data_IF_863186823027
#
_entry.id   IF_863186823027
#
_cell.length_a   1.000
_cell.length_b   1.000
_cell.length_c   1.000
_cell.angle_alpha   90.00
_cell.angle_beta   90.00
_cell.angle_gamma   90.00
#
_symmetry.space_group_name_H-M   'P 1'
#
loop_
_entity.id
_entity.type
_entity.pdbx_description
1 polymer ?
#
# COMPACT_ATOMS: atom_id res chain seq x y z
N UNK A 1 21.56 32.96 -60.12
CA UNK A 1 21.47 34.13 -58.96
C UNK A 1 19.83 35.19 -58.68
N UNK A 2 19.37 34.28 -57.69
CA UNK A 2 19.86 34.06 -56.76
C UNK A 2 19.05 32.70 -55.91
N UNK A 3 19.60 32.29 -54.97
CA UNK A 3 18.92 30.95 -53.85
C UNK A 3 18.60 31.17 -53.13
N UNK A 4 17.62 30.42 -52.42
CA UNK A 4 16.95 29.93 -51.37
C UNK A 4 17.22 30.39 -50.09
N UNK A 5 16.63 30.32 -48.64
CA UNK A 5 15.45 29.38 -48.44
C UNK A 5 14.46 30.13 -47.56
N UNK A 6 13.62 29.03 -47.24
CA UNK A 6 12.30 28.91 -46.04
C UNK A 6 12.14 30.39 -45.19
N UNK A 7 11.09 30.02 -44.28
CA UNK A 7 10.42 30.05 -42.99
C UNK A 7 8.90 29.32 -42.95
N UNK A 8 8.84 28.01 -42.11
CA UNK A 8 8.31 27.39 -41.78
C UNK A 8 7.14 28.77 -40.83
N UNK A 9 6.19 28.27 -40.24
CA UNK A 9 5.37 27.89 -39.02
C UNK A 9 4.03 27.46 -38.70
N UNK A 10 3.68 26.33 -38.97
CA UNK A 10 1.78 25.92 -38.84
C UNK A 10 2.20 25.35 -37.20
N UNK A 11 2.23 27.04 -36.45
CA UNK A 11 1.77 26.81 -35.09
C UNK A 11 0.03 25.73 -35.02
N UNK A 12 0.07 24.65 -34.74
CA UNK A 12 -0.86 23.92 -34.50
C UNK A 12 -0.14 23.53 -32.82
N UNK A 13 -1.38 23.71 -32.21
CA UNK A 13 -1.59 23.83 -30.75
C UNK A 13 -1.19 22.56 -30.15
N UNK A 14 -0.08 22.95 -29.42
CA UNK A 14 0.95 21.65 -28.81
C UNK A 14 0.51 22.20 -27.34
N UNK A 15 -0.87 21.16 -27.00
CA UNK A 15 -1.08 21.40 -25.33
C UNK A 15 -0.21 19.41 -25.22
N UNK A 16 0.99 19.65 -24.74
CA UNK A 16 1.48 18.66 -24.05
C UNK A 16 1.13 17.79 -23.14
N UNK A 17 0.43 16.75 -23.66
CA UNK A 17 -0.36 15.51 -22.88
C UNK A 17 0.45 14.78 -22.19
N UNK A 18 1.13 15.51 -21.22
CA UNK A 18 1.80 14.73 -20.09
C UNK A 18 0.48 13.30 -20.00
N UNK A 19 1.49 12.34 -19.71
CA UNK A 19 -0.12 10.94 -20.12
C UNK A 19 -0.33 11.43 -18.19
N UNK A 20 -1.67 11.46 -18.44
CA UNK A 20 -2.21 11.37 -17.05
C UNK A 20 -1.44 9.63 -16.22
N UNK A 21 -1.26 10.04 -15.33
CA UNK A 21 -0.88 8.88 -14.23
C UNK A 21 -2.31 8.02 -14.52
N UNK A 22 -1.48 6.50 -14.82
CA UNK A 22 -2.24 5.68 -14.81
C UNK A 22 -2.17 4.66 -13.84
N UNK A 23 -1.81 5.30 -12.77
CA UNK A 23 -1.91 4.22 -11.53
C UNK A 23 -2.78 5.35 -10.27
N UNK A 24 -2.98 4.55 -8.88
CA UNK A 24 -3.57 5.25 -7.73
C UNK A 24 -3.82 7.00 -8.15
N UNK A 25 -5.03 6.93 -7.71
CA UNK A 25 -5.19 9.00 -7.76
C UNK A 25 -5.60 9.43 -6.54
N UNK A 26 -4.15 9.57 -5.78
CA UNK A 26 -4.34 10.60 -4.56
C UNK A 26 -4.80 11.86 -4.32
N UNK A 27 -5.20 12.64 -5.74
CA UNK A 27 -5.74 13.35 -5.67
C UNK A 27 -7.57 13.28 -5.09
N UNK A 28 -7.77 12.45 -5.54
CA UNK A 28 -9.30 12.30 -4.74
C UNK A 28 -9.40 12.22 -3.69
N UNK A 29 -8.47 11.93 -3.06
CA UNK A 29 -8.46 12.14 -1.27
C UNK A 29 -8.09 13.54 -0.56
N UNK A 30 -9.07 13.92 -0.28
CA UNK A 30 -8.56 15.95 -0.01
C UNK A 30 -7.36 15.72 1.57
N UNK A 31 -6.78 14.23 2.06
CA UNK A 31 -5.75 14.62 2.53
C UNK A 31 -4.76 13.34 2.24
N UNK A 32 -4.60 13.36 0.59
CA UNK A 32 -3.96 12.28 -0.09
C UNK A 32 -3.60 11.62 0.11
N UNK A 33 -4.19 10.38 0.63
CA UNK A 33 -4.23 9.32 1.70
C UNK A 33 -5.42 8.34 0.63
N UNK A 34 -5.24 7.06 0.16
CA UNK A 34 -6.19 6.10 -0.29
C UNK A 34 -5.99 4.94 0.63
N UNK A 35 -6.56 3.94 0.42
CA UNK A 35 -7.01 2.87 1.60
C UNK A 35 -5.76 1.86 0.57
N UNK A 36 -5.46 0.68 1.98
CA UNK A 36 -4.65 -0.06 0.30
C UNK A 36 -5.11 -1.33 1.54
N UNK A 37 -5.32 -2.37 1.07
CA UNK A 37 -5.85 -3.98 1.25
C UNK A 37 -4.57 -4.64 0.60
N UNK A 38 -4.26 -4.99 1.99
CA UNK A 38 -3.18 -6.48 1.90
C UNK A 38 -3.73 -7.44 1.89
N UNK A 39 -3.47 -8.46 0.67
CA UNK A 39 -4.62 -9.71 0.61
C UNK A 39 -2.84 -10.90 0.57
N UNK A 40 -2.65 -11.98 1.19
CA UNK A 40 -2.35 -13.04 0.49
C UNK A 40 -2.15 -13.33 -0.81
N UNK A 41 -1.27 -13.35 -1.40
CA UNK A 41 -1.16 -14.06 -3.13
C UNK A 41 -1.76 -15.63 -3.05
N UNK A 42 -1.31 -16.29 -2.38
CA UNK A 42 -1.66 -17.76 -2.81
C UNK A 42 -3.11 -18.08 -2.07
N UNK A 43 -3.15 -17.50 -1.24
CA UNK A 43 -4.76 -18.13 -1.06
C UNK A 43 -6.15 -17.27 -0.83
N UNK A 44 -5.50 -15.70 -0.98
CA UNK A 44 -6.74 -14.84 -1.27
C UNK A 44 -7.27 -14.07 0.10
N UNK A 45 -6.32 -14.91 1.34
CA UNK A 45 -7.29 -14.50 2.32
C UNK A 45 -6.67 -12.51 2.56
N UNK A 46 -7.93 -11.69 3.18
CA UNK A 46 -7.34 -10.36 3.29
C UNK A 46 -7.05 -10.33 4.37
N UNK A 47 -5.70 -9.82 4.75
CA UNK A 47 -4.68 -9.59 5.63
C UNK A 47 -4.56 -8.60 6.87
N UNK A 48 -4.78 -7.61 6.09
CA UNK A 48 -4.74 -6.10 6.98
C UNK A 48 -5.53 -4.70 5.83
N UNK A 49 -5.77 -3.76 6.49
CA UNK A 49 -5.89 -2.46 5.88
C UNK A 49 -5.19 -1.34 6.32
N UNK A 50 -4.29 -0.71 5.22
CA UNK A 50 -3.74 0.29 5.95
C UNK A 50 -3.53 1.51 4.98
N UNK A 51 -2.94 2.72 5.08
CA UNK A 51 -2.99 3.68 4.40
C UNK A 51 -1.82 4.19 3.46
N UNK A 52 -2.01 5.12 2.27
CA UNK A 52 -0.97 4.63 1.65
C UNK A 52 -1.35 6.54 1.13
N UNK A 53 -0.46 7.48 1.08
CA UNK A 53 0.35 8.51 0.74
C UNK A 53 0.76 8.51 -0.62
N UNK A 54 1.40 8.82 -1.45
CA UNK A 54 1.81 8.80 -3.13
C UNK A 54 3.24 8.60 -2.97
N UNK A 55 4.50 8.80 -1.52
CA UNK A 55 5.92 8.58 -1.12
C UNK A 55 5.44 7.16 -0.59
N UNK A 56 4.61 6.81 0.15
CA UNK A 56 4.73 5.36 0.37
C UNK A 56 4.07 4.32 -0.91
N UNK A 57 3.62 4.64 -1.50
CA UNK A 57 3.35 4.11 -2.94
C UNK A 57 4.73 3.92 -4.08
N UNK A 58 5.29 5.12 -3.92
CA UNK A 58 6.29 5.48 -4.68
C UNK A 58 7.34 4.23 -4.05
N UNK A 59 7.63 3.96 -2.64
CA UNK A 59 8.67 3.20 -2.11
C UNK A 59 8.10 2.01 -2.47
N UNK A 60 7.03 1.84 -2.03
CA UNK A 60 6.60 0.22 -2.47
C UNK A 60 6.85 -0.30 -3.67
N UNK A 61 6.58 0.79 -4.85
CA UNK A 61 6.60 -0.08 -5.90
C UNK A 61 8.38 -0.26 -6.00
N UNK A 62 9.19 1.01 -5.92
CA UNK A 62 10.92 0.95 -5.90
C UNK A 62 11.40 -0.39 -4.59
N UNK A 63 10.71 -0.66 -3.95
CA UNK A 63 11.66 -1.97 -2.96
C UNK A 63 11.04 -3.03 -3.16
N UNK A 64 10.05 -3.07 -3.70
CA UNK A 64 9.16 -4.49 -3.82
C UNK A 64 8.86 -5.03 -2.31
N UNK A 65 8.86 -3.90 -1.46
CA UNK A 65 8.05 -4.53 0.12
C UNK A 65 7.23 -3.36 0.23
N UNK A 66 6.04 -3.82 1.07
CA UNK A 66 4.76 -2.88 1.63
C UNK A 66 5.29 -1.85 2.53
N UNK A 67 4.98 -0.66 1.70
CA UNK A 67 4.75 0.20 2.59
C UNK A 67 4.31 1.29 2.60
N UNK A 68 3.61 1.82 3.73
CA UNK A 68 2.44 2.88 4.40
C UNK A 68 2.33 3.86 5.23
N UNK A 69 1.63 4.80 4.81
CA UNK A 69 1.74 5.66 5.98
C UNK A 69 0.92 5.50 7.05
N UNK A 70 1.54 5.66 8.01
CA UNK A 70 0.96 6.13 9.45
C UNK A 70 0.52 7.51 9.93
N UNK A 71 -1.18 7.19 10.01
CA UNK A 71 -1.96 8.73 9.96
C UNK A 71 -1.82 8.81 11.62
N UNK A 72 -1.61 8.53 12.37
CA UNK A 72 -1.22 8.95 13.87
C UNK A 72 0.01 9.37 14.21
N UNK A 73 0.91 8.43 13.40
CA UNK A 73 2.63 8.92 13.11
C UNK A 73 3.05 10.16 12.47
N UNK A 74 2.16 10.36 11.42
CA UNK A 74 2.16 11.54 10.56
C UNK A 74 3.43 10.46 9.32
N UNK A 75 3.59 9.83 10.02
CA UNK A 75 5.33 8.94 8.55
C UNK A 75 4.93 7.74 7.69
N UNK A 76 5.93 7.75 7.01
CA UNK A 76 6.09 6.20 6.42
C UNK A 76 6.17 5.28 7.81
N UNK A 77 5.78 3.68 7.41
CA UNK A 77 6.02 2.45 7.92
C UNK A 77 6.16 1.47 7.32
N UNK A 78 7.18 1.38 7.16
CA UNK A 78 7.83 0.06 6.39
C UNK A 78 7.29 -1.36 7.32
N UNK A 79 6.45 -1.86 6.52
CA UNK A 79 5.62 -3.06 7.26
C UNK A 79 6.76 -4.71 7.78
N UNK A 80 7.25 -4.75 8.93
CA UNK A 80 8.01 -5.46 9.31
C UNK A 80 9.20 -4.69 9.54
N UNK A 81 9.51 -3.35 9.46
CA UNK A 81 10.72 -3.01 9.77
C UNK A 81 11.50 -3.50 10.76
N UNK A 82 10.74 -3.59 11.92
CA UNK A 82 10.78 -4.40 13.38
C UNK A 82 10.75 -5.68 13.92
N UNK A 83 9.78 -5.68 13.58
CA UNK A 83 9.37 -7.36 13.67
C UNK A 83 10.28 -8.54 12.68
N UNK A 84 10.92 -7.88 11.84
CA UNK A 84 10.96 -8.97 10.40
C UNK A 84 9.39 -9.79 9.54
N UNK A 85 8.47 -9.17 10.08
CA UNK A 85 7.32 -9.69 9.39
C UNK A 85 7.07 -8.63 8.31
N UNK A 86 7.86 -9.13 7.27
CA UNK A 86 7.52 -8.69 6.35
C UNK A 86 6.59 -8.69 5.03
N UNK A 87 6.38 -8.07 4.18
CA UNK A 87 5.32 -8.19 3.04
C UNK A 87 5.94 -7.86 1.60
N UNK A 88 6.20 -8.62 0.88
CA UNK A 88 6.79 -8.68 0.11
C UNK A 88 5.88 -8.80 -1.50
N UNK A 89 5.75 -7.62 -2.25
CA UNK A 89 4.69 -7.24 -2.95
C UNK A 89 4.71 -7.81 -4.24
N UNK A 90 3.80 -8.97 -4.32
CA UNK A 90 4.08 -9.44 -5.88
C UNK A 90 3.63 -9.00 -6.84
N UNK A 91 2.09 -8.35 -6.99
CA UNK A 91 1.11 -7.78 -7.54
C UNK A 91 0.24 -6.50 -7.01
N UNK A 92 0.39 -5.72 -7.66
CA UNK A 92 -0.38 -4.28 -6.95
C UNK A 92 -2.11 -4.33 -8.31
N UNK A 93 -2.79 -4.51 -7.80
CA UNK A 93 -4.10 -3.87 -8.50
C UNK A 93 -4.74 -2.42 -7.81
N UNK A 94 -5.11 -1.50 -8.48
CA UNK A 94 -6.41 -0.45 -8.39
C UNK A 94 -7.23 -0.79 -8.37
N UNK A 95 -8.74 -0.47 -8.02
CA UNK A 95 -10.17 -0.43 -8.32
C UNK A 95 -10.47 0.46 -9.50
N UNK A 96 -11.55 0.48 -9.77
CA UNK A 96 -11.99 1.47 -11.27
C UNK A 96 -12.29 2.77 -10.99
N UNK A 97 -12.41 3.33 -10.34
CA UNK A 97 -12.12 4.74 -10.21
C UNK A 97 -10.89 5.25 -9.56
N UNK A 98 -9.98 4.42 -9.26
CA UNK A 98 -8.20 4.32 -8.77
C UNK A 98 -8.55 5.27 -7.68
N UNK A 99 -8.67 4.92 -6.59
CA UNK A 99 -9.07 5.19 -4.98
C UNK A 99 -8.66 4.33 -4.30
N UNK A 100 -8.76 3.40 -4.01
CA UNK A 100 -8.24 1.60 -3.35
C UNK A 100 -7.29 1.38 -4.21
N UNK A 101 -6.02 0.64 -3.42
CA UNK A 101 -4.65 -0.29 -3.90
C UNK A 101 -5.26 -1.33 -3.14
N UNK A 102 -4.66 -2.20 -4.19
CA UNK A 102 -4.79 -3.69 -3.52
C UNK A 102 -3.68 -4.32 -3.81
N UNK A 103 -2.92 -4.86 -2.76
CA UNK A 103 -1.45 -5.55 -2.75
C UNK A 103 -1.85 -6.85 -2.42
N UNK A 104 -1.46 -7.57 -3.70
CA UNK A 104 -1.27 -9.24 -3.66
C UNK A 104 0.22 -9.47 -2.89
N UNK A 105 -0.14 -9.71 -1.93
CA UNK A 105 1.47 -10.18 -0.73
C UNK A 105 1.81 -11.60 -0.59
N UNK A 106 3.18 -12.19 -0.38
CA UNK A 106 3.58 -12.91 0.47
C UNK A 106 4.18 -12.34 1.61
N UNK A 107 3.26 -12.80 2.78
CA UNK A 107 3.45 -12.09 4.28
C UNK A 107 4.84 -13.35 4.20
N UNK A 108 5.80 -12.56 5.91
CA UNK A 108 6.15 -13.43 6.22
C UNK A 108 6.04 -13.21 7.71
N UNK A 109 5.81 -14.35 8.65
CA UNK A 109 5.14 -14.06 9.80
C UNK A 109 3.75 -13.73 9.84
N UNK A 110 3.24 -12.90 11.06
CA UNK A 110 2.00 -12.56 11.44
C UNK A 110 1.67 -10.87 10.52
N UNK A 111 0.80 -10.34 9.80
CA UNK A 111 0.67 -9.23 9.68
C UNK A 111 -0.37 -8.75 10.50
N UNK A 112 -0.64 -9.40 11.68
CA UNK A 112 -0.92 -8.55 12.61
C UNK A 112 0.02 -8.39 14.06
N UNK A 113 -0.17 -7.22 14.60
CA UNK A 113 0.64 -7.36 16.00
C UNK A 113 0.41 -7.98 17.07
N UNK A 114 -1.30 -8.28 17.06
CA UNK A 114 -1.69 -8.86 17.64
C UNK A 114 -1.37 -10.54 17.73
N UNK A 115 -0.37 -10.69 16.73
CA UNK A 115 0.16 -11.90 16.95
C UNK A 115 -1.10 -13.29 15.70
N UNK A 116 -1.75 -12.64 15.42
CA UNK A 116 -2.17 -13.32 14.24
C UNK A 116 -2.14 -13.03 12.95
N UNK A 117 -2.30 -14.42 12.04
CA UNK A 117 -1.80 -14.07 10.48
C UNK A 117 -2.56 -12.80 9.96
N UNK A 118 -3.86 -12.69 9.96
CA UNK A 118 -4.71 -11.29 9.55
C UNK A 118 -4.80 -10.64 10.53
N UNK A 119 -4.99 -9.06 10.68
CA UNK A 119 -5.87 -8.29 11.31
C UNK A 119 -7.80 -8.83 11.09
N UNK A 120 -8.26 -9.35 10.70
CA UNK A 120 -9.41 -9.68 10.66
C UNK A 120 -9.76 -11.02 11.00
N UNK A 121 -8.57 -11.04 12.58
CA UNK A 121 -8.78 -12.35 12.78
C UNK A 121 -10.48 -12.81 14.42
N UNK A 122 -11.41 -11.64 14.11
CA UNK A 122 -12.62 -11.58 14.85
C UNK A 122 -13.61 -11.25 13.66
N UNK A 123 -15.15 -12.10 14.31
CA UNK A 123 -16.30 -12.28 13.85
C UNK A 123 -17.12 -11.63 15.06
N UNK A 124 -18.14 -10.76 14.01
CA UNK A 124 -19.02 -10.35 14.54
C UNK A 124 -20.24 -11.08 14.99
N UNK A 125 -20.82 -11.43 15.96
CA UNK A 125 -22.14 -12.28 16.28
C UNK A 125 -23.06 -11.41 16.01
N UNK A 126 -24.14 -11.84 16.41
CA UNK A 126 -26.02 -11.36 16.26
C UNK A 126 -25.60 -10.54 17.50
N UNK A 127 -25.46 -10.09 18.65
CA UNK A 127 -25.42 -9.45 19.63
C UNK A 127 -24.37 -8.00 19.73
N UNK A 128 -23.68 -8.64 18.51
CA UNK A 128 -22.37 -7.60 18.39
C UNK A 128 -21.40 -7.65 19.28
N UNK A 129 -21.18 -8.47 19.70
CA UNK A 129 -20.09 -9.38 20.42
C UNK A 129 -18.98 -9.72 19.61
N UNK A 130 -17.39 -10.19 19.88
CA UNK A 130 -16.08 -10.64 18.91
C UNK A 130 -15.70 -11.62 19.30
N UNK A 131 -15.95 -12.39 18.41
CA UNK A 131 -14.99 -13.87 18.72
C UNK A 131 -14.04 -13.93 17.99
N UNK A 132 -13.14 -14.59 18.44
CA UNK A 132 -11.59 -14.44 17.72
C UNK A 132 -12.45 -16.04 17.22
N UNK A 133 -11.34 -16.29 15.64
CA UNK A 133 -11.68 -17.56 14.84
C UNK A 133 -10.60 -18.01 15.00
N UNK A 134 -9.33 -17.71 15.14
CA UNK A 134 -8.53 -18.48 14.95
C UNK A 134 -7.08 -18.18 16.17
N UNK A 135 -6.30 -19.15 15.93
CA UNK A 135 -4.91 -18.97 17.26
C UNK A 135 -4.14 -18.11 16.88
N UNK A 136 -3.23 -17.47 17.72
CA UNK A 136 -2.10 -16.73 17.15
C UNK A 136 -1.13 -17.52 16.43
N UNK A 137 -0.43 -17.02 15.37
CA UNK A 137 0.91 -17.66 14.81
C UNK A 137 1.95 -17.02 15.83
N UNK A 138 2.33 -16.09 16.58
CA UNK A 138 2.95 -15.56 17.49
C UNK A 138 2.81 -14.86 18.86
N UNK A 139 3.40 -15.08 19.88
CA UNK A 139 3.36 -14.22 21.12
C UNK A 139 3.80 -12.66 20.63
N UNK A 140 2.80 -11.98 20.90
CA UNK A 140 3.29 -10.30 20.61
C UNK A 140 4.23 -10.23 21.43
N UNK A 141 4.25 -10.57 22.55
CA UNK A 141 5.68 -9.87 23.46
C UNK A 141 6.80 -10.07 22.80
N UNK A 142 6.52 -11.35 22.37
CA UNK A 142 8.38 -11.70 21.98
C UNK A 142 8.14 -11.23 21.03
N UNK A 143 8.04 -10.60 19.80
CA UNK A 143 8.08 -10.05 18.66
C UNK A 143 7.85 -8.60 18.31
N UNK A 144 7.06 -8.08 19.28
CA UNK A 144 6.63 -6.48 18.87
C UNK A 144 7.64 -5.57 20.33
N UNK A 145 7.90 -6.28 21.40
CA UNK A 145 8.16 -5.66 22.74
C UNK A 145 9.14 -5.67 22.83
N UNK A 146 10.44 -6.08 22.55
CA UNK A 146 11.76 -5.83 22.04
C UNK A 146 12.50 -4.54 22.66
N UNK A 147 12.59 -4.59 23.84
CA UNK A 147 13.66 -3.43 24.46
C UNK A 147 14.53 -3.28 23.06
N UNK A 148 14.94 -2.05 22.53
CA UNK A 148 15.33 -1.22 21.96
C UNK A 148 17.16 -1.62 22.48
N UNK A 149 18.14 -2.36 21.32
CA UNK A 149 19.66 -2.12 22.52
C UNK A 149 20.42 -0.72 21.85
N UNK A 150 20.46 -0.29 22.90
CA UNK A 150 21.02 0.76 23.40
C UNK A 150 22.11 1.19 22.47
#
# INVERSE_FOLDING_TARGET
>A
MDSNPENETDAADGESIEPASQGPDFAKSSNGLLPAIAQDFRTGRVLMVAWMNEVAFAETLASGHAVYFSRSRGQLWRKGETSGHQQVVQEIRVDCDRDTILLLVEQQGAACHEGYESCFFRRVEPDRSLTVTEDRLVDPQTVYNQPKSE
#
